data_IF_811693576751
#
_entry.id   IF_811693576751
#
_cell.length_a   1.000
_cell.length_b   1.000
_cell.length_c   1.000
_cell.angle_alpha   90.00
_cell.angle_beta   90.00
_cell.angle_gamma   90.00
#
_symmetry.space_group_name_H-M   'P 1'
#
loop_
_entity.id
_entity.type
_entity.pdbx_description
1 polymer ?
#
# COMPACT_ATOMS: atom_id res chain seq x y z
N UNK A 1 21.73 -64.32 -41.18
CA UNK A 1 21.26 -64.14 -40.09
C UNK A 1 22.14 -62.70 -39.54
N UNK A 2 21.86 -61.70 -40.06
CA UNK A 2 22.57 -60.29 -39.70
C UNK A 2 21.60 -58.90 -39.69
N UNK A 3 21.22 -58.71 -38.65
CA UNK A 3 20.35 -57.32 -38.21
C UNK A 3 21.00 -55.91 -39.02
N UNK A 4 19.95 -56.03 -39.91
CA UNK A 4 19.82 -54.26 -40.18
C UNK A 4 19.00 -53.32 -39.26
N UNK A 5 20.25 -52.74 -38.32
CA UNK A 5 19.26 -51.25 -37.26
C UNK A 5 18.71 -50.29 -38.11
N UNK A 6 17.61 -50.01 -37.70
CA UNK A 6 16.92 -49.14 -38.38
C UNK A 6 17.32 -48.02 -36.95
N UNK A 7 17.91 -46.57 -37.53
CA UNK A 7 18.01 -45.64 -36.67
C UNK A 7 16.73 -45.19 -37.12
N UNK A 8 16.32 -44.94 -36.28
CA UNK A 8 14.56 -43.89 -35.71
C UNK A 8 14.69 -42.15 -35.13
N UNK A 9 15.09 -41.35 -36.26
CA UNK A 9 15.41 -40.47 -36.29
C UNK A 9 14.25 -39.59 -35.65
N UNK A 10 14.28 -39.06 -34.08
CA UNK A 10 13.66 -38.49 -32.96
C UNK A 10 13.70 -36.80 -33.27
N UNK A 11 12.41 -36.77 -34.44
CA UNK A 11 12.37 -34.95 -34.09
C UNK A 11 12.18 -34.17 -33.15
N UNK A 12 13.22 -33.71 -32.68
CA UNK A 12 13.09 -32.73 -31.06
C UNK A 12 12.00 -31.57 -31.84
N UNK A 13 11.13 -31.40 -31.64
CA UNK A 13 10.07 -29.83 -31.30
C UNK A 13 11.12 -29.17 -30.61
N UNK A 14 11.52 -28.48 -31.44
CA UNK A 14 12.11 -27.36 -30.11
C UNK A 14 10.85 -25.79 -30.34
N UNK A 15 10.11 -26.03 -28.90
CA UNK A 15 9.26 -25.43 -28.83
C UNK A 15 9.72 -23.56 -28.39
N UNK A 16 9.65 -22.39 -28.88
CA UNK A 16 10.32 -21.82 -28.64
C UNK A 16 9.95 -21.05 -27.12
N UNK A 17 10.97 -20.83 -26.44
CA UNK A 17 10.52 -20.14 -25.15
C UNK A 17 10.35 -18.74 -25.07
N UNK A 18 9.30 -18.25 -25.24
CA UNK A 18 8.81 -17.25 -24.74
C UNK A 18 9.24 -16.26 -23.67
N UNK A 19 10.16 -15.96 -23.28
CA UNK A 19 10.18 -15.14 -22.38
C UNK A 19 9.55 -13.65 -22.28
N UNK A 20 8.74 -13.62 -21.57
CA UNK A 20 7.80 -12.49 -21.06
C UNK A 20 8.42 -11.94 -20.03
N UNK A 21 8.99 -10.91 -20.45
CA UNK A 21 9.44 -9.91 -19.33
C UNK A 21 8.62 -8.93 -18.82
N UNK A 22 8.39 -8.98 -17.74
CA UNK A 22 6.86 -8.31 -17.19
C UNK A 22 7.95 -6.96 -16.62
N UNK A 23 8.25 -5.66 -17.85
CA UNK A 23 8.89 -4.74 -16.93
C UNK A 23 7.82 -4.38 -15.78
N UNK A 24 7.78 -4.30 -14.54
CA UNK A 24 7.16 -3.40 -13.44
C UNK A 24 7.83 -2.13 -13.72
N UNK A 25 6.99 -1.26 -14.08
CA UNK A 25 7.26 0.33 -13.95
C UNK A 25 7.56 0.48 -12.89
N UNK A 26 8.93 1.10 -13.15
CA UNK A 26 9.11 1.95 -11.45
C UNK A 26 8.31 2.93 -10.96
N UNK A 27 7.60 3.52 -9.80
CA UNK A 27 7.13 4.46 -9.75
C UNK A 27 7.70 6.06 -9.92
N UNK A 28 7.06 6.67 -11.04
CA UNK A 28 8.31 7.93 -11.80
C UNK A 28 7.43 9.05 -11.31
N UNK A 29 7.37 9.44 -10.66
CA UNK A 29 7.03 10.65 -10.06
C UNK A 29 7.09 11.81 -11.47
N UNK A 30 5.79 12.52 -12.42
CA UNK A 30 6.12 13.63 -13.48
C UNK A 30 7.53 15.13 -12.83
N UNK A 31 8.76 15.40 -13.90
CA UNK A 31 9.28 16.46 -13.74
C UNK A 31 8.52 17.68 -13.25
N UNK A 32 7.19 17.91 -14.00
CA UNK A 32 6.71 18.80 -13.24
C UNK A 32 6.31 18.81 -11.97
N UNK A 33 5.72 17.78 -11.69
CA UNK A 33 5.53 17.48 -9.77
C UNK A 33 7.07 17.60 -9.31
N UNK A 34 8.17 17.06 -9.39
CA UNK A 34 9.21 17.23 -9.01
C UNK A 34 9.24 18.53 -8.86
N UNK A 35 9.21 19.31 -9.93
CA UNK A 35 10.01 20.94 -9.94
C UNK A 35 8.86 21.71 -9.04
N UNK A 36 7.48 21.63 -9.20
CA UNK A 36 6.70 22.34 -8.42
C UNK A 36 7.16 21.97 -6.96
N UNK A 37 7.32 20.98 -6.18
CA UNK A 37 7.69 20.65 -5.03
C UNK A 37 8.47 21.44 -4.58
N UNK A 38 9.87 21.54 -5.95
CA UNK A 38 11.33 21.70 -5.06
C UNK A 38 11.13 23.22 -5.19
N UNK A 39 10.02 24.13 -5.65
CA UNK A 39 10.26 25.40 -5.48
C UNK A 39 9.14 26.01 -4.36
N UNK A 40 7.93 25.32 -4.33
CA UNK A 40 7.12 25.52 -3.27
C UNK A 40 7.50 25.09 -2.24
N UNK A 41 7.78 23.87 -2.04
CA UNK A 41 8.23 22.98 -0.64
C UNK A 41 9.73 23.25 -0.05
N UNK A 42 10.52 23.31 -1.22
CA UNK A 42 11.82 23.33 -1.01
C UNK A 42 12.61 21.68 -0.96
N UNK A 43 14.30 21.78 -0.61
CA UNK A 43 14.79 20.38 -1.17
C UNK A 43 14.18 19.50 -0.17
N UNK A 44 13.99 19.27 1.19
CA UNK A 44 13.34 18.85 2.27
C UNK A 44 12.11 17.74 1.48
N UNK A 45 11.31 18.10 1.05
CA UNK A 45 10.49 18.03 0.82
C UNK A 45 10.17 16.89 -1.12
N UNK A 46 11.20 17.66 -1.94
CA UNK A 46 11.34 17.15 -3.50
C UNK A 46 12.63 15.71 -2.62
N UNK A 47 13.22 16.16 -1.56
CA UNK A 47 14.12 14.73 -1.63
C UNK A 47 13.31 13.57 -0.41
N UNK A 48 12.26 13.63 -0.49
CA UNK A 48 11.36 12.91 0.71
C UNK A 48 10.76 12.16 -0.73
N UNK A 49 10.09 12.79 -1.38
CA UNK A 49 9.77 12.25 -2.76
C UNK A 49 10.63 11.33 -3.66
N UNK A 50 11.41 11.90 -3.76
CA UNK A 50 12.67 11.31 -4.18
C UNK A 50 13.31 10.11 -3.86
N UNK A 51 12.94 10.01 -2.50
CA UNK A 51 13.79 8.91 -1.60
C UNK A 51 11.90 7.64 -1.79
N UNK A 52 11.10 8.07 -1.87
CA UNK A 52 9.45 7.66 -1.84
C UNK A 52 10.05 6.43 -3.44
N UNK A 53 10.54 6.99 -4.45
CA UNK A 53 10.90 6.39 -5.99
C UNK A 53 11.85 5.73 -5.83
N UNK A 54 12.67 6.04 -5.06
CA UNK A 54 13.78 4.89 -4.57
C UNK A 54 13.56 3.59 -3.72
N UNK A 55 12.71 4.08 -2.80
CA UNK A 55 12.19 2.80 -2.01
C UNK A 55 11.61 1.67 -3.06
N UNK A 56 10.50 2.42 -4.09
CA UNK A 56 10.00 1.68 -4.75
C UNK A 56 10.95 0.83 -5.78
N UNK A 57 11.46 1.67 -6.41
CA UNK A 57 12.63 1.11 -7.29
C UNK A 57 13.29 0.08 -6.39
N UNK A 58 13.66 -0.12 -5.18
CA UNK A 58 14.45 -1.06 -4.89
C UNK A 58 13.90 -2.23 -3.91
N UNK A 59 12.21 -2.12 -3.24
CA UNK A 59 11.91 -2.71 -3.06
C UNK A 59 10.47 -3.34 -3.81
N UNK A 60 10.31 -3.20 -5.33
CA UNK A 60 9.12 -3.60 -6.10
C UNK A 60 9.75 -5.67 -6.46
N UNK A 61 10.72 -5.78 -6.47
CA UNK A 61 11.09 -7.02 -6.58
C UNK A 61 11.30 -8.14 -5.56
N UNK A 62 11.35 -7.53 -4.13
CA UNK A 62 11.49 -8.06 -2.93
C UNK A 62 10.75 -9.00 -2.85
N UNK A 63 11.03 -10.14 -1.39
CA UNK A 63 9.98 -10.74 -1.00
C UNK A 63 8.78 -9.81 -0.18
N UNK A 64 7.63 -10.23 -0.06
CA UNK A 64 6.36 -9.37 0.51
C UNK A 64 6.61 -8.89 1.94
N UNK A 65 7.03 -10.09 2.53
CA UNK A 65 7.85 -9.19 3.92
C UNK A 65 8.74 -8.41 4.58
N UNK A 66 9.73 -8.37 3.26
CA UNK A 66 10.17 -7.20 3.14
C UNK A 66 9.72 -6.15 2.62
N UNK A 67 8.89 -5.89 1.63
CA UNK A 67 8.25 -5.03 1.38
C UNK A 67 7.66 -4.34 2.66
N UNK A 68 6.75 -5.22 3.30
CA UNK A 68 5.67 -4.45 4.17
C UNK A 68 6.79 -3.68 5.26
N UNK A 69 7.86 -4.66 5.45
CA UNK A 69 8.68 -3.82 6.43
C UNK A 69 9.68 -2.66 5.85
N UNK A 70 9.74 -2.49 4.93
CA UNK A 70 10.34 -1.43 4.61
C UNK A 70 9.33 0.23 4.06
N UNK A 71 8.65 -0.35 3.84
CA UNK A 71 6.89 0.53 3.61
C UNK A 71 6.99 1.44 4.47
N UNK A 72 6.51 0.18 5.86
CA UNK A 72 6.25 0.88 7.31
C UNK A 72 7.20 1.32 7.71
N UNK A 73 8.50 1.08 7.49
CA UNK A 73 9.52 1.79 8.58
C UNK A 73 9.61 3.29 7.56
N UNK A 74 9.52 3.29 6.65
CA UNK A 74 9.24 4.78 5.75
C UNK A 74 8.41 5.82 5.54
N UNK A 75 6.97 5.15 6.14
CA UNK A 75 6.03 6.13 6.04
C UNK A 75 5.88 6.60 7.50
N UNK A 76 6.59 5.49 8.51
CA UNK A 76 6.35 5.89 10.28
C UNK A 76 7.64 7.16 10.59
N UNK A 77 8.05 7.35 10.03
CA UNK A 77 9.31 8.52 9.62
C UNK A 77 8.28 9.78 9.33
N UNK A 78 7.49 10.18 8.83
CA UNK A 78 6.55 11.35 8.48
C UNK A 78 6.14 11.66 10.26
N UNK A 79 5.63 12.98 10.57
CA UNK A 79 5.31 13.69 11.37
C UNK A 79 3.64 13.15 11.64
N UNK A 80 3.38 12.64 12.70
CA UNK A 80 2.10 12.96 12.98
C UNK A 80 1.53 14.45 13.53
N UNK A 81 0.63 14.77 12.87
CA UNK A 81 -0.14 16.01 12.57
C UNK A 81 -1.71 15.60 12.16
N UNK A 82 -2.82 15.96 13.14
CA UNK A 82 -3.95 15.78 12.97
C UNK A 82 -4.73 16.54 11.97
N UNK A 83 -5.34 16.31 11.12
CA UNK A 83 -6.21 17.38 9.87
C UNK A 83 -6.16 18.89 10.11
N UNK A 84 -7.34 18.75 11.54
CA UNK A 84 -7.65 19.95 11.67
C UNK A 84 -6.54 21.01 11.74
N UNK A 85 -5.24 20.76 12.33
CA UNK A 85 -4.32 21.07 12.72
C UNK A 85 -3.30 21.58 11.28
N UNK A 86 -2.99 20.45 10.36
CA UNK A 86 -2.46 20.40 9.31
C UNK A 86 -3.27 21.06 8.28
N UNK A 87 -4.49 21.35 7.96
CA UNK A 87 -5.41 20.92 6.94
C UNK A 87 -6.39 22.86 6.94
N UNK A 88 -6.84 22.23 8.70
CA UNK A 88 -7.91 23.46 8.76
C UNK A 88 -9.11 22.36 8.29
N UNK A 89 -9.35 21.71 8.27
CA UNK A 89 -10.31 20.88 8.01
C UNK A 89 -10.29 19.23 8.87
N UNK A 90 -11.63 18.71 9.20
CA UNK A 90 -11.56 17.38 9.71
C UNK A 90 -11.92 16.24 8.28
N UNK A 91 -10.84 15.31 8.69
CA UNK A 91 -11.41 13.94 7.92
C UNK A 91 -10.72 14.18 6.62
N UNK A 92 -9.46 14.94 6.64
CA UNK A 92 -8.98 14.88 5.13
C UNK A 92 -7.74 13.66 4.89
N UNK A 93 -8.37 12.59 3.65
CA UNK A 93 -7.10 11.96 3.35
C UNK A 93 -6.54 12.44 2.13
N UNK A 94 -5.32 12.60 3.02
CA UNK A 94 -4.08 13.17 1.86
C UNK A 94 -3.25 11.93 1.32
N UNK A 95 -3.12 12.53 -0.10
CA UNK A 95 -2.59 11.98 -1.28
C UNK A 95 -0.56 11.10 -0.38
N UNK A 96 -0.35 10.31 -0.91
CA UNK A 96 1.33 9.57 -0.54
C UNK A 96 2.04 11.38 -0.84
N UNK A 97 2.07 11.99 -1.63
CA UNK A 97 2.30 12.67 -2.39
C UNK A 97 2.54 13.98 -1.53
N UNK A 98 1.06 14.53 -0.61
CA UNK A 98 0.86 15.57 0.30
C UNK A 98 1.44 15.19 1.54
N UNK A 99 1.60 13.94 1.80
CA UNK A 99 1.61 13.66 3.32
C UNK A 99 3.47 13.34 3.26
N UNK A 100 4.05 12.88 2.20
CA UNK A 100 5.33 13.19 1.81
C UNK A 100 5.65 15.05 1.65
N UNK A 101 4.92 15.27 0.70
CA UNK A 101 5.42 16.82 0.66
C UNK A 101 5.27 17.81 2.19
N UNK A 102 4.76 17.83 2.42
CA UNK A 102 4.23 18.40 3.82
C UNK A 102 4.66 18.23 5.04
N UNK A 103 5.08 16.86 5.24
CA UNK A 103 5.78 16.38 6.04
C UNK A 103 4.68 15.77 8.04
N UNK A 104 3.32 15.44 7.05
CA UNK A 104 2.97 15.47 7.75
C UNK A 104 1.02 15.29 7.92
N UNK A 105 0.84 14.05 8.63
CA UNK A 105 -0.63 13.60 8.37
C UNK A 105 -1.04 13.09 9.74
N UNK A 106 -2.42 12.32 9.32
CA UNK A 106 -2.54 11.40 10.77
C UNK A 106 -2.72 9.62 10.40
N UNK A 107 -3.76 8.81 11.05
CA UNK A 107 -3.51 8.14 10.94
C UNK A 107 -4.20 7.21 9.78
N UNK A 108 -4.90 7.77 9.06
CA UNK A 108 -5.46 7.26 8.03
C UNK A 108 -4.14 7.74 7.09
N UNK A 109 -3.90 8.93 6.95
CA UNK A 109 -2.61 9.10 5.55
C UNK A 109 -1.67 8.14 5.40
N UNK A 110 -1.27 7.76 6.80
CA UNK A 110 -0.11 6.92 7.05
C UNK A 110 -0.73 5.26 6.22
N UNK A 111 -1.82 4.75 6.36
CA UNK A 111 -2.40 3.60 6.37
C UNK A 111 -2.78 3.68 4.84
N UNK A 112 -3.11 4.94 3.96
CA UNK A 112 -3.26 4.76 2.89
C UNK A 112 -2.09 5.15 1.93
N UNK A 113 -1.06 5.42 2.41
CA UNK A 113 0.69 5.55 2.03
C UNK A 113 1.16 4.67 1.89
N UNK A 114 0.76 3.42 2.49
CA UNK A 114 1.16 2.32 2.48
C UNK A 114 0.53 1.64 2.13
N UNK A 115 -0.42 1.56 2.08
CA UNK A 115 -1.63 0.70 1.06
C UNK A 115 -1.61 1.25 -0.70
N UNK A 116 -1.68 2.25 -1.06
CA UNK A 116 -0.98 2.22 -2.43
C UNK A 116 0.63 2.11 -2.86
N UNK A 117 1.06 2.46 -1.90
CA UNK A 117 2.87 1.97 -2.08
C UNK A 117 2.90 0.96 -2.41
N UNK A 118 2.32 -0.44 -1.28
CA UNK A 118 2.18 -1.91 -1.40
C UNK A 118 1.83 -2.18 -2.44
N UNK A 119 0.19 -1.68 -3.11
CA UNK A 119 -0.40 -1.79 -4.32
C UNK A 119 0.35 -1.75 -5.26
N UNK A 120 1.62 -0.50 -5.93
CA UNK A 120 2.16 -0.08 -6.64
C UNK A 120 3.25 -1.04 -6.67
N UNK A 121 3.69 -1.75 -5.73
CA UNK A 121 5.25 -2.54 -5.20
C UNK A 121 4.23 -4.25 -6.33
N UNK A 122 3.00 -4.67 -6.08
CA UNK A 122 2.36 -5.59 -6.64
C UNK A 122 1.97 -6.60 -5.91
N UNK A 123 1.70 -6.16 -4.85
CA UNK A 123 1.03 -6.70 -3.75
C UNK A 123 -0.83 -6.84 -3.95
N UNK A 124 -1.02 -8.42 -4.20
CA UNK A 124 -2.81 -8.02 -4.57
C UNK A 124 -3.50 -7.00 -3.61
N UNK A 125 -4.37 -6.82 -3.88
CA UNK A 125 -5.72 -5.75 -3.49
C UNK A 125 -6.39 -6.85 -2.39
N UNK A 126 -6.63 -7.81 -2.41
CA UNK A 126 -7.14 -8.97 -1.78
C UNK A 126 -6.26 -9.65 -0.33
N UNK A 127 -5.19 -9.12 -0.40
CA UNK A 127 -4.50 -9.36 0.43
C UNK A 127 -4.02 -7.67 1.63
N UNK A 128 -4.57 -6.82 1.07
CA UNK A 128 -4.30 -5.73 1.85
C UNK A 128 -5.53 -4.94 1.97
N UNK A 129 -5.95 -4.87 3.31
CA UNK A 129 -7.36 -4.06 4.18
C UNK A 129 -7.09 -2.80 4.58
N UNK A 130 -7.68 -1.30 4.46
CA UNK A 130 -7.57 -0.02 5.61
C UNK A 130 -8.15 -1.12 6.54
N UNK A 131 -8.27 -0.52 7.82
CA UNK A 131 -9.19 -0.65 8.71
C UNK A 131 -8.94 0.43 10.14
N UNK A 132 -11.02 0.31 10.41
CA UNK A 132 -10.73 1.60 11.05
C UNK A 132 -11.14 0.96 12.43
N UNK A 133 -10.41 1.46 13.94
CA UNK A 133 -10.02 0.60 14.83
C UNK A 133 -9.90 1.56 15.69
N UNK A 134 -11.12 1.21 17.28
CA UNK A 134 -10.62 1.91 18.31
C UNK A 134 -9.60 1.32 18.96
N UNK A 135 -8.55 3.09 18.90
CA UNK A 135 -6.82 2.46 19.85
C UNK A 135 -7.54 2.30 21.26
N UNK A 136 -7.48 1.06 21.96
CA UNK A 136 -7.95 1.33 23.19
C UNK A 136 -7.44 1.54 24.19
N UNK A 137 -6.04 1.97 24.70
CA UNK A 137 -5.20 2.74 25.47
C UNK A 137 -5.30 4.35 25.16
N UNK A 138 -6.21 4.56 24.17
CA UNK A 138 -5.75 5.95 23.60
C UNK A 138 -7.36 6.64 23.51
N UNK A 139 -8.27 5.27 24.11
CA UNK A 139 -9.49 5.96 23.39
C UNK A 139 -9.86 6.40 22.58
N UNK A 140 -9.62 6.38 21.60
CA UNK A 140 -10.00 7.14 20.80
C UNK A 140 -10.02 6.30 19.23
N UNK A 141 -10.84 7.16 17.89
CA UNK A 141 -10.66 6.24 16.38
C UNK A 141 -9.28 6.28 16.27
N UNK A 142 -8.80 5.48 15.10
CA UNK A 142 -7.26 5.05 14.72
C UNK A 142 -7.61 3.97 13.55
N UNK A 143 -6.87 4.34 12.36
CA UNK A 143 -6.81 3.62 11.32
C UNK A 143 -5.15 2.87 11.00
N UNK A 144 -5.41 1.42 10.55
CA UNK A 144 -4.02 1.34 10.65
C UNK A 144 -4.37 0.00 9.15
N UNK A 145 -3.04 -0.51 8.41
CA UNK A 145 -3.35 -1.47 7.19
C UNK A 145 -2.86 -2.52 7.38
N UNK A 146 -4.14 -3.66 7.45
CA UNK A 146 -3.91 -4.85 6.93
C UNK A 146 -2.91 -5.84 6.32
N UNK A 147 -2.51 -6.62 6.07
CA UNK A 147 -2.04 -7.92 5.26
C UNK A 147 -2.08 -9.34 5.49
N UNK A 148 -3.15 -9.85 4.38
CA UNK A 148 -3.06 -11.09 4.98
C UNK A 148 -2.55 -12.12 3.63
N UNK A 149 -1.73 -12.82 3.97
CA UNK A 149 -0.93 -14.38 3.61
C UNK A 149 -2.14 -14.56 2.84
N UNK A 150 -3.33 -14.94 3.43
CA UNK A 150 -4.23 -15.63 2.60
C UNK A 150 -5.94 -14.89 3.50
N UNK A 151 -6.80 -15.36 2.56
CA UNK A 151 -8.15 -14.40 3.31
C UNK A 151 -8.54 -15.01 5.22
N UNK A 152 -8.21 -16.16 5.05
CA UNK A 152 -8.62 -16.58 6.61
C UNK A 152 -7.68 -16.75 7.94
N UNK A 153 -5.96 -15.90 7.00
CA UNK A 153 -4.79 -16.12 7.89
C UNK A 153 -5.05 -14.23 8.98
N UNK A 154 -4.92 -14.69 10.41
CA UNK A 154 -4.32 -13.41 11.51
C UNK A 154 -3.30 -12.65 10.47
N UNK A 155 -4.04 -11.56 9.84
CA UNK A 155 -2.77 -10.50 8.96
C UNK A 155 -2.38 -9.90 10.24
N UNK A 156 -1.05 -9.32 9.08
CA UNK A 156 0.18 -8.61 9.87
C UNK A 156 -0.40 -6.79 9.89
N UNK A 157 -0.19 -6.56 10.63
CA UNK A 157 -0.72 -5.14 11.40
C UNK A 157 0.54 -3.96 10.90
N UNK A 158 0.06 -3.60 9.92
CA UNK A 158 1.03 -1.94 9.67
C UNK A 158 1.04 -0.32 10.17
N UNK A 159 1.00 -0.22 11.48
CA UNK A 159 0.76 0.68 12.33
C UNK A 159 1.47 2.04 12.34
N UNK A 160 1.14 3.12 12.24
CA UNK A 160 2.17 4.18 13.06
C UNK A 160 2.38 4.62 14.01
N UNK A 161 1.51 3.91 15.17
CA UNK A 161 1.84 4.02 16.43
C UNK A 161 3.04 3.28 17.16
N UNK A 162 3.03 2.12 16.35
CA UNK A 162 4.28 1.72 16.11
C UNK A 162 5.06 0.60 15.27
N UNK A 163 6.55 0.91 15.24
CA UNK A 163 7.20 0.75 13.59
C UNK A 163 7.20 -1.00 13.71
N UNK A 164 6.79 -1.79 15.00
CA UNK A 164 6.76 -3.40 14.64
C UNK A 164 5.32 -4.03 14.37
N UNK A 165 5.77 -4.59 13.11
CA UNK A 165 4.92 -5.04 12.31
C UNK A 165 3.75 -6.55 13.27
N UNK A 166 3.05 -6.63 13.53
CA UNK A 166 2.79 -7.72 14.81
C UNK A 166 1.64 -8.48 14.08
N UNK A 167 1.07 -9.58 14.36
CA UNK A 167 -0.02 -10.25 14.07
C UNK A 167 -1.17 -9.76 15.06
N UNK A 168 -2.73 -9.54 14.34
CA UNK A 168 -3.82 -8.80 15.13
C UNK A 168 -4.14 -9.57 16.53
N UNK A 169 -3.93 -11.12 15.78
CA UNK A 169 -4.03 -11.66 17.53
C UNK A 169 -3.27 -10.51 18.63
N UNK A 170 -1.67 -10.22 18.50
CA UNK A 170 -0.87 -9.87 19.22
C UNK A 170 -1.10 -7.99 19.38
N UNK A 171 -2.53 -7.34 19.02
CA UNK A 171 -2.52 -6.25 18.69
C UNK A 171 -3.79 -6.04 19.64
N UNK A 172 -3.83 -6.20 21.00
CA UNK A 172 -5.05 -6.07 21.82
C UNK A 172 -5.36 -5.24 22.31
N UNK A 173 -4.70 -3.92 21.62
CA UNK A 173 -5.12 -2.12 21.83
C UNK A 173 -5.90 -1.92 20.84
N UNK A 174 -6.05 -2.61 19.68
CA UNK A 174 -7.03 -2.58 18.90
C UNK A 174 -8.05 -2.54 18.39
N UNK A 175 -9.59 -2.26 18.59
CA UNK A 175 -10.56 -3.20 18.60
C UNK A 175 -11.11 -2.53 16.75
N UNK A 176 -11.53 -3.36 15.99
CA UNK A 176 -11.49 -3.52 14.75
C UNK A 176 -12.96 -3.11 14.49
N UNK A 177 -13.31 -1.97 13.66
CA UNK A 177 -15.17 -1.79 13.26
C UNK A 177 -15.08 -2.35 12.27
N UNK A 178 -14.25 -1.60 11.21
CA UNK A 178 -14.63 -2.11 9.30
C UNK A 178 -13.42 -1.64 9.02
N UNK A 179 -13.48 -2.69 7.60
CA UNK A 179 -12.61 -2.42 6.76
C UNK A 179 -12.66 -2.17 5.66
N UNK A 180 -11.78 -2.14 4.60
CA UNK A 180 -11.77 -1.48 3.10
C UNK A 180 -10.60 -1.43 1.95
N UNK A 181 -10.78 -1.60 1.12
CA UNK A 181 -9.47 -1.66 -0.13
C UNK A 181 -10.02 -0.75 -1.17
N UNK A 182 -9.50 -1.32 -2.26
CA UNK A 182 -9.40 -0.28 -3.48
C UNK A 182 -11.04 -0.95 -3.97
N UNK A 183 -11.78 -1.85 -3.87
CA UNK A 183 -12.72 -2.42 -4.44
C UNK A 183 -13.71 -2.89 -3.19
N UNK A 184 -13.79 -2.82 -1.87
CA UNK A 184 -14.85 -2.97 -1.51
C UNK A 184 -14.57 -2.57 0.01
N UNK A 185 -16.01 -2.85 0.74
CA UNK A 185 -16.02 -2.51 2.07
C UNK A 185 -17.13 -3.63 3.14
N UNK A 186 -16.24 -3.94 4.18
CA UNK A 186 -16.69 -4.74 5.10
C UNK A 186 -16.71 -4.01 6.17
N UNK A 187 -17.72 -4.44 7.17
CA UNK A 187 -17.84 -4.73 8.48
C UNK A 187 -17.33 -5.60 9.26
N UNK A 188 -16.58 -4.89 10.49
CA UNK A 188 -15.64 -6.15 11.15
C UNK A 188 -16.32 -6.63 12.51
N UNK A 189 -17.31 -7.56 12.76
CA UNK A 189 -17.94 -7.81 13.59
C UNK A 189 -17.26 -9.34 14.53
N UNK A 190 -17.59 -8.70 16.10
CA UNK A 190 -16.66 -9.56 16.94
C UNK A 190 -17.26 -10.38 17.12
N UNK A 191 -18.48 -11.40 16.20
CA UNK A 191 -18.88 -12.70 15.94
C UNK A 191 -17.52 -13.36 14.43
N UNK A 192 -16.66 -13.09 13.66
CA UNK A 192 -16.58 -13.51 12.96
C UNK A 192 -16.49 -13.50 11.86
N UNK A 193 -18.09 -13.45 11.50
CA UNK A 193 -18.69 -12.31 10.01
C UNK A 193 -18.18 -10.86 9.62
N UNK A 194 -17.69 -11.43 8.60
CA UNK A 194 -17.17 -10.07 8.05
C UNK A 194 -17.92 -9.42 6.87
N UNK A 195 -19.11 -8.91 7.17
CA UNK A 195 -20.15 -8.73 6.23
C UNK A 195 -19.11 -8.26 5.46
N UNK A 196 -19.56 -8.64 3.73
CA UNK A 196 -19.64 -7.19 2.60
C UNK A 196 -20.50 -5.93 2.44
N UNK A 197 -20.17 -4.79 3.02
CA UNK A 197 -21.60 -4.03 3.17
C UNK A 197 -21.62 -3.13 1.89
N UNK A 198 -20.68 -2.84 0.96
CA UNK A 198 -20.69 -2.03 -0.25
C UNK A 198 -19.57 -2.13 -0.86
N UNK A 199 -19.07 -0.91 -1.50
CA UNK A 199 -17.91 -0.63 -2.76
C UNK A 199 -17.36 0.17 -1.86
N UNK A 200 -15.79 0.38 -1.75
CA UNK A 200 -15.09 1.29 -1.36
C UNK A 200 -15.41 2.75 -1.51
N UNK A 201 -15.63 2.96 -2.99
CA UNK A 201 -15.51 4.40 -4.21
C UNK A 201 -17.17 5.38 -3.74
N UNK A 202 -18.12 4.31 -2.09
CA UNK A 202 -19.00 4.87 -2.05
C UNK A 202 -18.54 5.86 -0.72
N UNK A 203 -17.25 5.84 -0.43
CA UNK A 203 -16.65 6.53 1.00
C UNK A 203 -16.04 7.85 0.08
N UNK A 204 -16.41 8.95 0.53
CA UNK A 204 -16.76 9.92 -0.33
C UNK A 204 -15.16 10.53 -0.60
N UNK A 205 -13.94 10.68 0.89
CA UNK A 205 -13.17 10.67 0.90
C UNK A 205 -12.07 9.83 0.05
N UNK A 206 -12.30 8.62 0.25
CA UNK A 206 -11.83 7.57 -0.97
C UNK A 206 -11.51 8.36 -1.98
N UNK A 207 -12.78 8.51 -2.91
CA UNK A 207 -12.67 8.82 -4.11
C UNK A 207 -12.15 9.92 -4.46
N UNK A 208 -12.62 11.25 -3.69
CA UNK A 208 -11.82 12.66 -3.82
C UNK A 208 -9.90 12.31 -3.26
N UNK A 209 -9.51 11.49 -2.80
CA UNK A 209 -8.01 11.33 -2.98
C UNK A 209 -7.86 10.98 -4.29
N UNK A 210 -8.75 9.76 -4.52
CA UNK A 210 -7.58 8.89 -5.69
C UNK A 210 -7.96 10.04 -7.18
N UNK A 211 -9.19 11.07 -7.25
CA UNK A 211 -9.23 11.82 -7.88
C UNK A 211 -7.95 13.44 -7.86
N UNK A 212 -7.32 13.33 -6.79
CA UNK A 212 -6.53 14.46 -6.47
C UNK A 212 -4.82 13.54 -6.99
N UNK A 213 -5.11 12.23 -6.66
CA UNK A 213 -3.73 11.68 -6.78
C UNK A 213 -3.43 11.31 -8.61
N UNK A 214 -4.46 10.96 -8.70
CA UNK A 214 -4.62 10.82 -10.82
C UNK A 214 -4.32 12.29 -11.31
N UNK A 215 -4.31 13.39 -10.58
CA UNK A 215 -4.06 15.02 -10.83
C UNK A 215 -2.65 15.23 -11.01
N UNK A 216 -2.37 14.64 -9.99
CA UNK A 216 -0.59 14.79 -9.54
C UNK A 216 0.07 14.26 -10.33
N UNK A 217 -0.51 12.86 -10.57
CA UNK A 217 0.69 11.92 -11.31
C UNK A 217 0.36 12.26 -12.49
N UNK A 218 -0.53 12.75 -13.62
CA UNK A 218 -0.58 13.19 -14.75
C UNK A 218 0.88 13.73 -15.26
N UNK A 219 1.43 12.89 -16.36
CA UNK A 219 2.64 13.79 -16.95
C UNK A 219 2.45 14.98 -17.47
#
# INVERSE_FOLDING_TARGET
MEAASRLTRCQSLLLPLILTVSVVSALELSSRLMTYVLEEFGEAAHQRLENWQRLHALAANAPTDRQLRLVNSFFNRVTFVSDIRHWGQEDYWATPVELLTTNGGDCEDFSIAKYLTLRAMGVPDDQLRIIYVKALELNQAHMVLAWYKTPDSDPLILDNLINDIKPASQRNDLEPVYSFNGEGLWLNRTSGDNARIGDARKLEHWRDLNDRLTEALRP
#
